data_IF_178078207216
#
_entry.id   IF_178078207216
#
_cell.length_a   1.000
_cell.length_b   1.000
_cell.length_c   1.000
_cell.angle_alpha   90.00
_cell.angle_beta   90.00
_cell.angle_gamma   90.00
#
_symmetry.space_group_name_H-M   'P 1'
#
loop_
_entity.id
_entity.type
_entity.pdbx_description
1 polymer ?
#
# COMPACT_ATOMS: atom_id res chain seq x y z
N UNK A 1 17.18 5.96 5.33
CA UNK A 1 17.94 5.27 5.65
C UNK A 1 17.58 4.28 6.47
N UNK A 2 16.99 4.31 7.75
CA UNK A 2 16.85 3.26 8.75
C UNK A 2 15.71 2.32 8.22
N UNK A 3 15.16 2.39 7.31
CA UNK A 3 14.46 0.79 6.95
C UNK A 3 15.30 0.20 6.27
N UNK A 4 16.62 0.86 5.08
CA UNK A 4 17.02 -0.12 4.53
C UNK A 4 18.14 -1.43 5.14
N UNK A 5 18.59 -0.41 6.36
CA UNK A 5 19.27 -0.76 7.39
C UNK A 5 18.24 -2.03 8.03
N UNK A 6 17.01 -1.89 8.67
CA UNK A 6 15.96 -3.02 8.91
C UNK A 6 16.11 -3.86 8.51
N UNK A 7 16.15 -3.95 6.78
CA UNK A 7 16.49 -4.60 5.73
C UNK A 7 17.59 -5.65 5.47
N UNK A 8 18.51 -5.43 6.31
CA UNK A 8 19.85 -5.61 6.20
C UNK A 8 20.84 -4.62 5.35
N UNK A 9 20.48 -4.34 4.77
CA UNK A 9 21.15 -3.86 3.90
C UNK A 9 23.00 -2.73 4.34
N UNK A 10 23.99 -3.31 3.49
CA UNK A 10 25.26 -3.02 4.52
C UNK A 10 25.45 -1.44 4.84
N UNK A 11 25.61 -0.93 5.92
CA UNK A 11 25.58 0.54 6.12
C UNK A 11 26.32 1.22 5.20
N UNK A 12 27.26 0.75 4.61
CA UNK A 12 28.85 1.23 3.98
C UNK A 12 27.63 1.94 2.46
N UNK A 13 27.05 1.04 1.70
CA UNK A 13 25.97 1.20 1.08
C UNK A 13 24.68 1.67 0.99
N UNK A 14 24.15 2.02 1.98
CA UNK A 14 22.82 2.58 2.71
C UNK A 14 22.75 4.13 1.90
N UNK A 15 23.45 5.25 2.15
CA UNK A 15 23.75 6.72 1.82
C UNK A 15 23.76 6.69 0.15
N UNK A 16 24.97 5.87 -0.41
CA UNK A 16 24.22 5.57 -2.05
C UNK A 16 23.37 5.17 -2.58
N UNK A 17 22.74 4.17 -2.17
CA UNK A 17 21.13 3.41 -2.60
C UNK A 17 19.93 4.19 -2.17
N UNK A 18 20.25 4.90 -0.77
CA UNK A 18 19.16 6.06 -0.58
C UNK A 18 19.05 7.42 -2.05
N UNK A 19 20.12 7.70 -2.47
CA UNK A 19 20.54 8.61 -3.34
C UNK A 19 19.75 8.10 -4.67
N UNK A 20 19.99 7.11 -4.62
CA UNK A 20 20.05 5.88 -6.37
C UNK A 20 18.49 6.08 -6.36
N UNK A 21 17.72 5.42 -4.86
CA UNK A 21 16.72 5.69 -5.37
C UNK A 21 15.79 6.91 -5.13
N UNK A 22 16.24 7.69 -4.87
CA UNK A 22 15.41 9.10 -5.27
C UNK A 22 15.59 9.43 -6.45
N UNK A 23 17.05 9.46 -7.03
CA UNK A 23 17.13 9.68 -8.47
C UNK A 23 16.39 8.61 -9.46
N UNK A 24 16.11 7.62 -9.19
CA UNK A 24 15.14 6.76 -10.07
C UNK A 24 13.88 7.08 -9.93
N UNK A 25 13.50 7.27 -9.00
CA UNK A 25 11.95 8.16 -8.18
C UNK A 25 11.58 9.68 -8.94
N UNK A 26 12.91 10.39 -9.25
CA UNK A 26 12.57 11.57 -9.89
C UNK A 26 12.22 10.89 -11.68
N UNK A 27 13.60 10.03 -12.20
CA UNK A 27 13.54 9.90 -13.15
C UNK A 27 12.11 9.58 -14.24
N UNK A 28 11.00 8.83 -12.83
CA UNK A 28 10.06 8.31 -13.36
C UNK A 28 8.95 8.93 -12.96
N UNK A 29 9.37 10.40 -12.37
CA UNK A 29 7.75 11.28 -12.03
C UNK A 29 7.40 11.42 -10.09
N UNK A 30 7.81 9.83 -9.50
CA UNK A 30 6.89 9.70 -8.52
C UNK A 30 7.40 11.22 -8.10
N UNK A 31 6.60 11.43 -6.84
CA UNK A 31 7.00 12.46 -5.92
C UNK A 31 7.97 12.12 -4.56
N UNK A 32 9.35 12.74 -4.24
CA UNK A 32 10.10 12.38 -3.58
C UNK A 32 10.88 13.94 -2.56
N UNK A 33 9.69 14.99 -3.06
CA UNK A 33 9.87 16.13 -2.19
C UNK A 33 10.32 16.02 -0.68
N UNK A 34 9.62 15.04 -0.29
CA UNK A 34 9.84 14.42 1.21
C UNK A 34 11.21 13.99 1.97
N UNK A 35 11.81 13.25 0.61
CA UNK A 35 12.91 12.68 0.40
C UNK A 35 14.42 13.29 -0.15
N UNK A 36 14.22 14.72 -0.42
CA UNK A 36 15.12 15.66 -0.59
C UNK A 36 15.64 15.51 -1.72
N UNK A 37 13.98 14.73 -2.90
CA UNK A 37 14.66 15.31 -4.24
C UNK A 37 13.37 16.14 -4.65
N UNK A 38 12.73 15.79 -5.94
CA UNK A 38 11.61 17.04 -6.63
C UNK A 38 10.49 16.69 -6.54
N UNK A 39 8.95 17.24 -6.18
CA UNK A 39 8.04 17.39 -6.46
C UNK A 39 7.71 16.78 -7.72
N UNK A 40 6.40 16.00 -7.85
CA UNK A 40 5.68 15.60 -9.30
C UNK A 40 5.33 17.04 -10.41
N UNK A 41 5.68 16.96 -11.26
CA UNK A 41 4.51 17.96 -12.12
C UNK A 41 3.90 18.10 -11.74
N UNK A 42 2.74 17.43 -11.65
CA UNK A 42 1.12 17.80 -11.35
C UNK A 42 0.45 18.13 -10.68
N UNK A 43 2.04 18.60 -8.89
CA UNK A 43 1.75 18.67 -8.17
C UNK A 43 0.66 17.65 -7.09
N UNK A 44 0.38 16.72 -7.89
CA UNK A 44 -0.38 15.52 -6.99
C UNK A 44 -0.03 14.55 -6.79
N UNK A 45 0.72 14.36 -5.67
CA UNK A 45 1.63 13.14 -5.09
C UNK A 45 0.43 11.73 -4.52
N UNK A 46 -0.73 12.23 -4.73
CA UNK A 46 -1.70 11.16 -3.96
C UNK A 46 -1.45 9.65 -5.00
N UNK A 47 -1.71 8.48 -3.95
CA UNK A 47 -2.01 7.64 -4.43
C UNK A 47 -3.36 6.87 -3.50
N UNK A 48 -4.02 5.93 -4.80
CA UNK A 48 -5.44 5.27 -4.25
C UNK A 48 -4.78 3.76 -4.01
N UNK A 49 -5.16 2.77 -2.80
CA UNK A 49 -5.10 1.34 -2.62
C UNK A 49 -6.39 1.16 -2.87
N UNK A 50 -6.84 0.32 -3.97
CA UNK A 50 -8.47 -0.50 -3.61
C UNK A 50 -8.00 -2.01 -3.58
N UNK A 51 -8.63 -2.19 -2.71
CA UNK A 51 -8.62 -3.54 -2.17
C UNK A 51 -10.43 -4.60 -2.47
N UNK A 52 -10.27 -5.13 -3.09
CA UNK A 52 -11.81 -5.88 -3.62
C UNK A 52 -11.63 -7.47 -2.95
N UNK A 53 -12.40 -7.51 -2.30
CA UNK A 53 -12.32 -9.15 -1.52
C UNK A 53 -13.77 -9.92 -2.01
N UNK A 54 -13.44 -10.90 -2.50
CA UNK A 54 -14.55 -12.15 -2.22
C UNK A 54 -15.49 -12.68 -1.47
N UNK A 55 -17.06 -12.07 -1.65
CA UNK A 55 -17.80 -11.81 -0.24
C UNK A 55 -17.48 -12.97 0.65
N UNK A 56 -17.43 -13.98 0.21
CA UNK A 56 -17.80 -15.20 0.96
C UNK A 56 -16.38 -15.71 2.17
N UNK A 57 -15.02 -14.55 1.08
CA UNK A 57 -13.57 -14.77 1.89
C UNK A 57 -13.93 -13.36 2.89
N UNK A 58 -15.23 -13.04 3.08
CA UNK A 58 -14.83 -11.26 4.33
C UNK A 58 -14.17 -11.75 5.24
N UNK A 59 -15.62 -12.51 6.33
CA UNK A 59 -15.15 -13.11 7.36
C UNK A 59 -13.68 -13.77 7.63
N UNK A 60 -13.13 -13.84 7.00
CA UNK A 60 -11.90 -15.09 6.97
C UNK A 60 -10.66 -13.66 6.78
N UNK A 61 -10.99 -12.96 5.94
CA UNK A 61 -9.47 -11.90 5.44
C UNK A 61 -10.03 -10.49 6.15
N UNK A 62 -10.83 -10.33 6.80
CA UNK A 62 -11.29 -8.94 7.81
C UNK A 62 -11.83 -9.26 8.83
N UNK A 63 -11.77 -8.71 9.86
CA UNK A 63 -12.05 -8.30 11.21
C UNK A 63 -12.56 -6.89 11.36
N UNK A 64 -13.66 -6.63 11.92
CA UNK A 64 -13.65 -5.24 12.56
C UNK A 64 -12.67 -5.09 13.65
N UNK A 65 -12.26 -4.25 13.82
CA UNK A 65 -11.10 -3.79 15.08
C UNK A 65 -11.53 -2.27 15.97
N UNK A 66 -11.07 -2.38 16.95
CA UNK A 66 -10.69 -1.40 17.41
C UNK A 66 -9.09 -0.71 17.59
N UNK A 67 -8.84 0.53 18.06
CA UNK A 67 -7.41 1.13 17.76
C UNK A 67 -6.54 0.12 18.53
N UNK A 68 -5.31 -0.09 17.92
CA UNK A 68 -4.10 -0.74 17.88
C UNK A 68 -4.37 -2.30 17.30
N UNK A 69 -5.64 -2.64 16.60
CA UNK A 69 -5.98 -3.71 15.88
C UNK A 69 -6.30 -4.96 16.66
N UNK A 70 -6.54 -4.45 18.16
CA UNK A 70 -7.48 -6.01 18.73
C UNK A 70 -9.06 -5.99 17.56
N UNK A 71 -9.63 -7.47 17.89
CA UNK A 71 -11.00 -7.91 17.73
C UNK A 71 -12.07 -6.21 18.56
N UNK A 72 -12.62 -6.14 17.41
CA UNK A 72 -14.19 -5.88 17.76
C UNK A 72 -14.99 -6.57 18.09
N UNK A 73 -15.32 -6.82 19.28
CA UNK A 73 -16.50 -7.89 19.56
C UNK A 73 -18.14 -7.17 19.17
N UNK A 74 -17.96 -6.03 19.22
CA UNK A 74 -19.67 -5.67 19.01
C UNK A 74 -19.82 -5.09 17.77
N UNK A 75 -18.84 -5.44 16.50
CA UNK A 75 -19.18 -5.84 15.42
C UNK A 75 -18.52 -7.03 14.50
N UNK A 76 -18.53 -7.97 14.77
CA UNK A 76 -18.05 -8.63 14.78
C UNK A 76 -18.85 -10.11 14.87
N UNK A 77 -19.16 -10.81 13.35
CA UNK A 77 -18.62 -10.98 12.46
C UNK A 77 -18.57 -9.62 11.93
N UNK A 78 -17.60 -8.84 11.12
CA UNK A 78 -17.69 -8.12 9.93
C UNK A 78 -18.64 -7.84 9.09
N UNK A 79 -18.43 -8.96 8.03
CA UNK A 79 -19.57 -8.68 6.93
C UNK A 79 -21.03 -8.95 7.78
N UNK A 80 -21.88 -9.17 8.93
CA UNK A 80 -22.72 -8.67 9.34
C UNK A 80 -23.13 -7.35 9.92
N UNK A 81 -21.30 -6.59 10.64
CA UNK A 81 -21.83 -5.10 10.19
C UNK A 81 -22.40 -4.37 8.97
N UNK A 82 -21.34 -4.92 8.02
CA UNK A 82 -21.76 -4.24 6.58
C UNK A 82 -22.59 -4.35 6.29
N UNK A 83 -23.24 -5.77 6.16
CA UNK A 83 -24.35 -5.99 5.37
C UNK A 83 -25.73 -5.70 6.09
N UNK A 84 -25.81 -4.96 7.55
CA UNK A 84 -26.79 -4.10 8.49
C UNK A 84 -27.03 -2.27 7.99
N UNK A 85 -28.06 -2.09 8.19
CA UNK A 85 -28.40 -0.76 7.54
C UNK A 85 -27.64 0.55 8.96
N UNK A 86 -26.70 -0.08 9.65
CA UNK A 86 -26.45 0.77 10.35
C UNK A 86 -25.02 1.57 10.46
N UNK A 87 -25.10 2.55 11.55
CA UNK A 87 -24.16 3.52 10.69
C UNK A 87 -22.91 3.19 10.60
N UNK A 88 -22.10 3.55 9.73
CA UNK A 88 -20.58 3.08 9.13
C UNK A 88 -19.53 4.18 9.77
N UNK A 89 -20.35 5.42 10.60
CA UNK A 89 -18.89 6.49 11.31
C UNK A 89 -18.16 6.15 12.22
N UNK A 90 -18.09 4.80 12.47
CA UNK A 90 -16.96 4.46 13.50
C UNK A 90 -16.47 3.47 13.56
N UNK A 91 -15.44 2.98 14.08
CA UNK A 91 -14.75 1.84 13.96
C UNK A 91 -13.63 1.68 13.12
N UNK A 92 -12.66 0.42 13.08
CA UNK A 92 -12.08 0.00 12.09
C UNK A 92 -12.24 -0.94 11.39
N UNK A 93 -11.60 -1.71 10.37
CA UNK A 93 -11.51 -2.94 9.62
C UNK A 93 -9.92 -2.74 9.63
N UNK A 94 -9.67 -4.27 9.65
CA UNK A 94 -8.48 -4.95 9.12
C UNK A 94 -8.22 -5.94 8.22
N UNK A 95 -7.61 -6.04 7.96
CA UNK A 95 -7.71 -7.04 6.61
C UNK A 95 -6.11 -8.04 6.70
N UNK A 96 -6.02 -9.18 6.84
CA UNK A 96 -5.41 -10.02 6.96
C UNK A 96 -5.17 -10.49 5.48
N UNK A 97 -3.70 -10.05 5.45
CA UNK A 97 -2.92 -10.03 3.67
C UNK A 97 -2.53 -11.93 3.76
N UNK A 98 -3.43 -12.29 3.27
CA UNK A 98 -2.96 -13.95 3.54
C UNK A 98 -2.37 -14.38 2.08
N UNK A 99 -1.53 -14.73 2.02
CA UNK A 99 -0.39 -14.80 -0.06
C UNK A 99 -1.51 -15.83 -0.75
N UNK A 100 -2.14 -17.04 0.24
CA UNK A 100 -3.02 -17.73 -0.35
C UNK A 100 -4.22 -17.24 -1.17
N UNK A 101 -4.71 -16.13 -0.49
CA UNK A 101 -6.11 -15.67 -1.21
C UNK A 101 -5.64 -14.01 -2.06
N UNK A 102 -4.42 -13.48 -1.65
CA UNK A 102 -4.16 -12.36 -2.63
C UNK A 102 -3.60 -12.68 -3.74
N UNK A 103 -2.77 -13.57 -3.75
CA UNK A 103 -2.15 -14.12 -5.01
C UNK A 103 -3.10 -14.56 -5.95
N UNK A 104 -4.51 -14.94 -5.77
CA UNK A 104 -5.70 -15.08 -6.46
C UNK A 104 -6.74 -14.14 -6.92
N UNK A 105 -6.29 -13.66 -8.16
CA UNK A 105 -7.24 -12.65 -8.79
C UNK A 105 -9.10 -12.69 -8.56
N UNK A 106 -9.33 -13.94 -8.67
CA UNK A 106 -10.45 -14.86 -8.26
C UNK A 106 -10.92 -14.59 -6.81
N UNK A 107 -10.10 -14.36 -5.90
CA UNK A 107 -10.31 -13.98 -4.60
C UNK A 107 -10.39 -12.55 -4.13
N UNK A 108 -9.28 -12.01 -4.51
CA UNK A 108 -8.92 -10.90 -4.15
C UNK A 108 -8.54 -10.22 -5.12
N UNK A 109 -8.46 -8.70 -5.64
CA UNK A 109 -8.05 -7.85 -6.52
C UNK A 109 -8.10 -6.52 -5.86
N UNK A 110 -6.50 -5.74 -6.48
CA UNK A 110 -6.09 -4.63 -6.22
C UNK A 110 -5.57 -4.63 -7.27
N UNK A 111 -6.62 -2.64 -7.37
CA UNK A 111 -6.18 -1.49 -8.10
C UNK A 111 -5.29 -0.42 -7.60
N UNK A 112 -4.63 -0.49 -7.88
CA UNK A 112 -3.27 1.07 -7.74
C UNK A 112 -3.31 2.33 -8.65
N UNK A 113 -3.91 3.58 -8.37
CA UNK A 113 -3.70 4.50 -9.06
C UNK A 113 -2.69 5.38 -8.24
N UNK A 114 -2.10 6.06 -9.02
CA UNK A 114 -1.57 7.48 -9.02
C UNK A 114 -2.25 8.90 -9.41
N UNK A 115 -2.35 9.78 -8.97
CA UNK A 115 -3.02 11.06 -8.90
C UNK A 115 -1.75 11.87 -10.07
N UNK A 116 -1.09 11.70 -10.36
CA UNK A 116 0.01 12.10 -11.00
C UNK A 116 0.13 10.85 -12.63
N UNK A 117 -0.13 11.67 -13.56
CA UNK A 117 -0.21 10.74 -14.52
C UNK A 117 0.72 10.34 -15.10
N UNK A 118 1.74 10.97 -15.25
CA UNK A 118 3.49 10.43 -15.91
C UNK A 118 3.97 9.20 -15.14
N UNK A 119 3.73 9.21 -13.40
CA UNK A 119 4.02 7.90 -12.62
C UNK A 119 3.04 7.15 -12.63
N UNK A 120 1.95 7.73 -12.73
CA UNK A 120 0.85 6.20 -13.26
C UNK A 120 1.42 5.59 -14.02
N UNK A 121 1.94 6.41 -15.69
CA UNK A 121 2.02 5.52 -16.77
C UNK A 121 3.38 4.52 -16.64
N UNK A 122 4.41 5.02 -16.00
CA UNK A 122 5.71 4.74 -15.69
C UNK A 122 5.97 3.91 -14.73
N UNK A 123 5.11 3.61 -13.57
CA UNK A 123 5.13 2.79 -12.25
C UNK A 123 5.52 1.52 -12.44
N UNK A 124 5.47 0.23 -13.86
CA UNK A 124 5.58 -1.21 -13.81
C UNK A 124 6.93 -0.77 -14.09
N UNK A 125 7.47 -0.15 -15.26
CA UNK A 125 9.36 0.20 -15.16
C UNK A 125 9.86 0.62 -14.57
N UNK A 126 9.43 1.73 -13.71
CA UNK A 126 9.91 2.27 -12.28
C UNK A 126 9.85 0.53 -11.31
N UNK A 127 8.71 -0.19 -10.92
CA UNK A 127 9.63 -1.39 -10.06
C UNK A 127 10.05 -2.27 -10.63
N UNK A 128 10.13 -2.71 -12.02
CA UNK A 128 11.03 -3.53 -12.40
C UNK A 128 12.60 -2.46 -12.12
N UNK A 129 12.81 -1.72 -12.59
CA UNK A 129 14.31 -0.93 -12.15
C UNK A 129 14.13 -0.72 -11.04
N UNK A 130 13.42 -0.54 -10.06
CA UNK A 130 13.58 -0.27 -8.53
C UNK A 130 14.43 -1.67 -7.81
N UNK A 131 13.50 -2.63 -8.54
CA UNK A 131 13.78 -4.30 -8.00
C UNK A 131 14.70 -4.97 -8.53
N UNK A 132 15.36 -4.46 -9.87
CA UNK A 132 17.02 -4.61 -10.09
C UNK A 132 18.30 -3.04 -9.21
N UNK A 133 17.92 -2.67 -8.57
CA UNK A 133 18.16 -1.33 -7.69
C UNK A 133 18.62 -2.68 -6.61
N UNK A 134 18.04 -2.67 -5.98
CA UNK A 134 17.83 -3.48 -4.83
C UNK A 134 18.51 -4.89 -4.50
#
# INVERSE_FOLDING_TARGET
ENLLESCFVPRSTIKRLAADIVALSEKHGLDVSQFGGKGCESGRAGHMLQIFIRRDLVDQLAYAAVPYGAVDKKRHPISKWLNSDSNMNFGQARIVAHPKFFMQASCVRMHVVSADPCFHASRPEFQEELTSLL
#
